data_IF_257218357324
#
_entry.id   IF_257218357324
#
_cell.length_a   1.000
_cell.length_b   1.000
_cell.length_c   1.000
_cell.angle_alpha   90.00
_cell.angle_beta   90.00
_cell.angle_gamma   90.00
#
_symmetry.space_group_name_H-M   'P 1'
#
loop_
_entity.id
_entity.type
_entity.pdbx_description
1 polymer ?
#
# COMPACT_ATOMS: atom_id res chain seq x y z
N UNK A 1 1.55 10.53 12.61
CA UNK A 1 0.75 9.10 12.41
C UNK A 1 -0.19 9.28 11.16
N UNK A 2 -0.77 7.82 10.68
CA UNK A 2 -0.91 7.58 8.99
C UNK A 2 -2.99 8.03 9.31
N UNK A 3 -3.25 8.70 8.40
CA UNK A 3 -4.50 9.04 7.96
C UNK A 3 -4.96 8.24 6.59
N UNK A 4 -6.29 8.25 6.13
CA UNK A 4 -6.12 7.18 5.20
C UNK A 4 -7.49 8.17 3.93
N UNK A 5 -7.67 8.65 3.01
CA UNK A 5 -8.54 9.26 2.12
C UNK A 5 -9.26 8.51 0.79
N UNK A 6 -10.01 8.22 0.88
CA UNK A 6 -10.79 7.43 -0.07
C UNK A 6 -10.98 8.73 -0.94
N UNK A 7 -10.45 8.17 -2.65
CA UNK A 7 -10.98 8.97 -3.45
C UNK A 7 -11.31 8.06 -4.84
N UNK A 8 -11.25 8.62 -5.82
CA UNK A 8 -12.01 8.04 -7.09
C UNK A 8 -10.78 7.36 -7.54
N UNK A 9 -10.72 5.83 -7.71
CA UNK A 9 -9.84 5.56 -8.46
C UNK A 9 -9.57 5.86 -9.66
N UNK A 10 -8.19 5.78 -10.14
CA UNK A 10 -7.18 6.00 -10.90
C UNK A 10 -7.10 8.31 -11.07
N UNK A 11 -7.86 8.98 -10.19
CA UNK A 11 -7.52 10.07 -9.74
C UNK A 11 -6.71 10.58 -8.97
N UNK A 12 -5.86 9.54 -8.06
CA UNK A 12 -5.26 9.63 -6.88
C UNK A 12 -4.04 10.45 -6.96
N UNK A 13 -2.91 10.26 -8.33
CA UNK A 13 -2.11 11.72 -8.53
C UNK A 13 -2.71 13.07 -8.19
N UNK A 14 -3.80 13.00 -9.38
CA UNK A 14 -4.61 14.44 -9.12
C UNK A 14 -4.84 14.95 -8.24
N UNK A 15 -5.62 14.27 -7.33
CA UNK A 15 -6.10 14.41 -6.16
C UNK A 15 -4.84 14.96 -5.12
N UNK A 16 -3.32 14.26 -5.25
CA UNK A 16 -2.62 14.63 -4.28
C UNK A 16 -2.03 15.88 -4.81
N UNK A 17 -1.99 15.99 -6.06
CA UNK A 17 -1.03 17.65 -6.54
C UNK A 17 -2.66 18.79 -6.52
N UNK A 18 -3.71 18.09 -6.14
CA UNK A 18 -4.83 19.36 -5.79
C UNK A 18 -4.40 19.31 -4.26
N UNK A 19 -4.22 18.41 -3.32
CA UNK A 19 -4.23 18.65 -2.44
C UNK A 19 -2.63 19.68 -1.89
N UNK A 20 -1.68 18.86 -2.30
CA UNK A 20 -0.46 19.58 -2.09
C UNK A 20 -0.56 21.00 -2.23
N UNK A 21 -1.10 21.48 -3.28
CA UNK A 21 -1.94 22.90 -4.26
C UNK A 21 -2.64 23.59 -2.81
N UNK A 22 -3.40 23.14 -2.14
CA UNK A 22 -4.27 23.50 -1.18
C UNK A 22 -3.59 24.12 0.37
N UNK A 23 -2.47 22.69 0.55
CA UNK A 23 -1.59 23.29 1.60
C UNK A 23 -0.42 23.91 1.26
N UNK A 24 0.06 24.00 0.21
CA UNK A 24 1.21 24.99 0.00
C UNK A 24 2.43 24.23 0.43
N UNK A 25 3.08 25.11 0.71
CA UNK A 25 4.59 24.61 1.76
C UNK A 25 4.45 24.78 3.43
N UNK A 26 3.10 24.19 3.40
CA UNK A 26 3.21 23.73 4.71
C UNK A 26 4.16 22.93 5.52
N UNK A 27 4.49 22.65 5.96
CA UNK A 27 5.01 21.60 6.84
C UNK A 27 4.46 20.57 7.51
N UNK A 28 4.51 19.54 7.82
CA UNK A 28 4.25 18.49 8.74
C UNK A 28 2.88 17.86 7.96
N UNK A 29 2.84 18.01 6.89
CA UNK A 29 1.80 16.91 5.74
C UNK A 29 2.67 16.30 4.76
N UNK A 30 2.47 15.30 4.67
CA UNK A 30 3.04 14.04 3.79
C UNK A 30 2.11 13.51 3.09
N UNK A 31 1.32 13.62 1.66
CA UNK A 31 0.31 13.36 1.04
C UNK A 31 1.05 12.40 0.10
N UNK A 32 0.59 10.85 -0.20
CA UNK A 32 1.03 9.82 -1.07
C UNK A 32 0.35 8.77 -1.26
N UNK A 33 0.08 8.09 -2.54
CA UNK A 33 -0.16 6.91 -2.62
C UNK A 33 0.53 5.85 -2.95
N UNK A 34 0.87 4.82 -2.25
CA UNK A 34 1.73 3.61 -2.44
C UNK A 34 2.02 2.93 -3.81
N UNK A 35 3.44 2.99 -3.77
CA UNK A 35 3.41 2.03 -5.54
C UNK A 35 4.01 0.91 -5.17
N UNK A 36 3.67 -0.10 -5.52
CA UNK A 36 4.74 -1.54 -5.78
C UNK A 36 5.18 -2.25 -7.07
N UNK A 37 6.18 -2.78 -6.65
CA UNK A 37 6.74 -3.65 -7.50
C UNK A 37 5.75 -4.73 -8.30
N UNK A 38 5.77 -5.12 -9.29
CA UNK A 38 5.08 -6.18 -9.91
C UNK A 38 5.99 -6.84 -11.17
N UNK A 39 6.48 -8.11 -11.02
CA UNK A 39 6.98 -8.90 -11.42
C UNK A 39 5.99 -9.32 -13.07
N UNK A 40 6.33 -8.60 -14.18
CA UNK A 40 5.16 -9.04 -15.42
C UNK A 40 6.06 -9.74 -16.54
N UNK A 41 5.62 -10.67 -17.30
CA UNK A 41 6.09 -11.19 -18.70
C UNK A 41 5.46 -10.61 -19.96
N UNK A 42 6.53 -9.70 -20.21
CA UNK A 42 6.16 -9.52 -21.49
C UNK A 42 7.30 -9.28 -22.47
N UNK A 43 6.51 -10.24 -23.78
CA UNK A 43 7.35 -10.33 -24.71
C UNK A 43 8.60 -11.76 -24.48
N UNK A 44 8.14 -12.46 -23.31
CA UNK A 44 8.57 -13.73 -22.67
C UNK A 44 9.79 -13.10 -22.18
N UNK A 45 10.13 -11.55 -21.59
CA UNK A 45 11.19 -11.34 -20.64
C UNK A 45 10.53 -10.86 -19.64
N UNK A 46 10.44 -10.83 -18.06
CA UNK A 46 10.14 -10.78 -17.25
C UNK A 46 11.10 -9.84 -16.67
N UNK A 47 10.07 -8.45 -16.72
CA UNK A 47 10.09 -7.24 -16.58
C UNK A 47 9.50 -6.59 -15.30
N UNK A 48 9.99 -5.79 -14.18
CA UNK A 48 9.11 -5.29 -12.96
C UNK A 48 8.36 -4.12 -13.79
N UNK A 49 7.08 -3.92 -13.46
CA UNK A 49 6.44 -3.38 -13.47
C UNK A 49 5.89 -2.19 -11.98
N UNK A 50 5.80 -1.20 -12.27
CA UNK A 50 4.91 -0.18 -11.10
C UNK A 50 3.50 -0.13 -11.17
N UNK A 51 3.05 -0.66 -9.99
CA UNK A 51 1.61 -0.44 -10.01
C UNK A 51 0.84 -0.09 -8.18
N UNK A 52 0.05 0.77 -8.21
CA UNK A 52 -0.65 1.29 -7.13
C UNK A 52 -0.69 0.09 -5.97
N UNK A 53 -0.15 0.17 -4.76
CA UNK A 53 -0.75 -0.64 -3.53
C UNK A 53 -2.51 -0.80 -3.81
N UNK A 54 -2.85 0.79 -3.45
CA UNK A 54 -4.08 0.88 -3.16
C UNK A 54 -4.83 1.22 -3.68
N UNK A 55 -5.24 1.22 -5.04
CA UNK A 55 -6.35 1.56 -5.64
C UNK A 55 -7.41 2.81 -5.13
N UNK A 56 -7.74 3.52 -5.41
CA UNK A 56 -9.07 4.63 -4.91
C UNK A 56 -8.34 5.06 -3.38
N UNK A 57 -7.10 5.10 -2.72
CA UNK A 57 -7.00 5.14 -1.62
C UNK A 57 -5.76 6.35 -1.80
N UNK A 58 -5.36 7.26 -0.54
CA UNK A 58 -4.33 8.52 -0.49
C UNK A 58 -3.92 8.01 0.87
N UNK A 59 -3.07 8.22 1.27
CA UNK A 59 -2.30 8.37 2.85
C UNK A 59 -2.13 9.97 3.29
N UNK A 60 -2.38 9.72 3.78
CA UNK A 60 -1.36 11.31 4.60
C UNK A 60 -0.95 11.23 6.07
N UNK A 61 0.34 11.63 6.26
CA UNK A 61 1.25 11.44 7.34
C UNK A 61 1.11 12.77 8.05
N UNK A 62 0.66 12.53 9.26
CA UNK A 62 -0.04 14.22 9.59
C UNK A 62 -0.01 14.03 11.50
N UNK A 63 -0.18 14.87 12.14
CA UNK A 63 0.15 15.45 13.45
C UNK A 63 -1.00 15.95 13.84
N UNK A 64 -1.23 17.08 12.36
CA UNK A 64 -2.03 18.02 12.72
C UNK A 64 -3.54 17.59 11.51
N UNK A 65 -4.71 16.45 12.27
CA UNK A 65 -5.26 16.17 11.30
C UNK A 65 -6.57 16.59 10.90
N UNK A 66 -6.84 17.95 12.00
CA UNK A 66 -8.29 18.81 11.90
C UNK A 66 -8.16 19.60 10.47
N UNK A 67 -6.39 19.95 10.60
CA UNK A 67 -5.88 21.05 9.87
C UNK A 67 -6.15 20.65 8.35
N UNK A 68 -5.70 19.81 8.08
CA UNK A 68 -5.49 18.66 7.33
C UNK A 68 -6.88 18.88 6.59
N UNK A 69 -8.12 18.45 7.70
CA UNK A 69 -9.50 17.58 7.09
C UNK A 69 -9.77 19.13 6.70
N UNK A 70 -9.86 20.32 7.00
CA UNK A 70 -10.23 21.75 6.52
C UNK A 70 -9.98 21.78 5.50
N UNK A 71 -8.54 21.87 5.35
CA UNK A 71 -7.88 21.88 3.40
C UNK A 71 -8.63 20.92 2.80
N UNK A 72 -8.80 19.46 3.09
CA UNK A 72 -9.22 18.71 2.30
C UNK A 72 -10.74 18.91 1.74
N UNK A 73 -11.90 20.00 2.63
CA UNK A 73 -13.00 20.40 2.47
C UNK A 73 -12.95 21.27 1.46
N UNK A 74 -11.60 22.04 0.65
CA UNK A 74 -11.51 22.93 -0.40
C UNK A 74 -11.60 22.29 -1.51
N UNK A 75 -10.97 20.91 -1.39
CA UNK A 75 -10.34 20.19 -2.79
C UNK A 75 -11.48 20.20 -3.69
N UNK A 76 -11.23 20.42 -4.84
CA UNK A 76 -12.73 20.25 -5.86
C UNK A 76 -12.81 18.93 -6.26
N UNK A 77 -12.20 17.87 -5.86
CA UNK A 77 -12.53 16.76 -6.08
C UNK A 77 -13.13 15.50 -5.07
N UNK A 78 -13.64 14.48 -5.30
CA UNK A 78 -14.37 13.72 -4.63
C UNK A 78 -13.39 12.93 -3.67
N UNK A 79 -13.03 13.39 -2.34
CA UNK A 79 -12.53 12.96 -0.93
C UNK A 79 -13.33 12.52 -0.01
N UNK A 80 -12.83 11.74 0.69
CA UNK A 80 -13.76 11.45 2.05
C UNK A 80 -12.84 10.94 2.77
N UNK A 81 -11.85 11.36 4.18
CA UNK A 81 -11.19 10.87 5.03
C UNK A 81 -12.36 9.00 5.88
N UNK A 82 -11.25 8.62 5.65
CA UNK A 82 -11.61 6.99 6.32
C UNK A 82 -12.26 7.27 8.05
N UNK A 83 -13.01 6.68 8.76
CA UNK A 83 -13.09 6.46 9.84
C UNK A 83 -13.73 5.14 10.20
N UNK A 84 -14.12 5.09 11.70
CA UNK A 84 -14.81 3.81 12.14
C UNK A 84 -16.49 3.78 11.65
N UNK A 85 -17.06 3.02 11.23
CA UNK A 85 -18.54 3.10 10.27
C UNK A 85 -19.34 3.65 12.02
N UNK A 86 -20.32 4.26 11.25
CA UNK A 86 -21.36 5.06 11.97
C UNK A 86 -20.71 6.36 12.64
N UNK A 87 -19.42 6.72 12.49
CA UNK A 87 -18.73 7.88 13.14
C UNK A 87 -18.57 8.93 11.64
N UNK A 88 -19.40 9.88 11.30
CA UNK A 88 -19.42 10.83 10.54
C UNK A 88 -18.49 11.88 10.36
N UNK A 89 -18.00 12.16 11.83
CA UNK A 89 -16.89 13.70 11.85
C UNK A 89 -15.93 13.00 12.39
N UNK A 90 -15.06 11.65 12.86
CA UNK A 90 -14.20 11.15 13.17
C UNK A 90 -13.44 10.68 12.36
N UNK A 91 -12.55 11.69 11.62
CA UNK A 91 -11.48 10.81 10.99
C UNK A 91 -10.44 10.58 11.96
N UNK A 92 -9.96 9.03 11.74
CA UNK A 92 -9.31 8.17 13.12
C UNK A 92 -8.30 7.88 12.33
N UNK A 93 -6.80 7.60 12.76
CA UNK A 93 -5.87 7.46 12.34
C UNK A 93 -5.44 5.62 12.39
N UNK A 94 -4.86 5.20 11.00
CA UNK A 94 -4.56 3.83 11.38
C UNK A 94 -3.82 3.74 12.51
N UNK A 95 -4.49 2.11 13.14
CA UNK A 95 -4.45 1.94 14.45
C UNK A 95 -2.39 1.67 14.80
N UNK A 96 -2.23 1.24 15.38
CA UNK A 96 -0.50 0.76 15.42
C UNK A 96 -0.06 -0.56 14.30
N UNK A 97 -1.37 -1.45 14.31
CA UNK A 97 -1.02 -2.81 13.50
C UNK A 97 -0.81 -2.12 12.14
N UNK A 98 -2.18 -1.61 12.01
CA UNK A 98 -2.40 -1.60 10.47
C UNK A 98 -1.07 -0.18 10.09
N UNK A 99 -0.95 1.02 10.94
CA UNK A 99 0.62 1.92 10.89
C UNK A 99 1.83 0.82 10.58
N UNK A 100 2.18 -0.43 11.55
CA UNK A 100 2.86 -0.92 10.93
C UNK A 100 3.31 -1.40 9.81
N UNK A 101 1.84 -2.22 9.23
CA UNK A 101 2.35 -3.35 7.96
C UNK A 101 2.29 -2.26 6.82
N UNK A 102 1.88 -0.58 6.91
CA UNK A 102 1.98 0.21 5.83
C UNK A 102 3.54 0.49 6.18
N UNK A 103 4.19 0.42 7.34
CA UNK A 103 5.45 0.86 7.43
C UNK A 103 6.48 -0.07 6.78
N UNK A 104 6.61 -1.23 7.37
CA UNK A 104 6.90 -2.66 6.46
C UNK A 104 7.11 -2.58 4.77
N UNK A 105 5.62 -2.05 4.65
CA UNK A 105 6.04 -1.83 2.73
C UNK A 105 7.14 -0.87 2.50
N UNK A 106 7.56 0.21 3.22
CA UNK A 106 8.30 1.28 2.58
C UNK A 106 9.27 1.02 3.70
N UNK A 107 9.71 0.28 4.34
CA UNK A 107 10.86 0.13 5.57
C UNK A 107 12.29 0.00 4.66
N UNK A 108 12.54 -0.41 3.48
CA UNK A 108 13.43 -0.42 2.19
C UNK A 108 13.99 0.99 1.80
N UNK A 109 12.91 2.09 1.38
CA UNK A 109 13.35 3.59 0.79
C UNK A 109 12.21 4.45 1.19
N UNK A 110 12.91 4.99 0.82
CA UNK A 110 11.77 6.79 0.77
C UNK A 110 11.25 6.87 -0.27
N UNK A 111 10.85 6.00 -0.68
CA UNK A 111 10.27 6.85 -2.86
C UNK A 111 8.95 6.42 -2.14
N UNK A 112 8.58 5.69 -1.54
CA UNK A 112 7.14 5.43 -1.12
C UNK A 112 6.58 4.04 -2.27
N UNK A 113 7.93 3.32 -2.29
CA UNK A 113 7.38 1.81 -3.21
C UNK A 113 7.62 0.63 -2.71
N UNK A 114 6.89 -0.38 -2.56
CA UNK A 114 7.14 -1.72 -2.30
C UNK A 114 7.95 -2.31 -3.16
N UNK A 115 8.78 -2.90 -2.25
CA UNK A 115 9.79 -4.17 -3.53
C UNK A 115 9.01 -5.33 -3.60
N UNK A 116 9.81 -5.81 -4.74
CA UNK A 116 10.06 -7.65 -4.61
C UNK A 116 10.04 -8.01 -3.59
N UNK A 117 10.05 -9.50 -3.19
CA UNK A 117 10.06 -10.43 -2.49
C UNK A 117 10.93 -11.06 -2.58
N UNK A 118 12.06 -11.74 -2.34
CA UNK A 118 12.71 -13.16 -2.67
C UNK A 118 12.12 -14.21 -1.79
N UNK A 119 11.67 -15.40 -2.58
CA UNK A 119 11.30 -16.58 -1.73
C UNK A 119 11.44 -17.74 -2.09
N UNK A 120 11.65 -19.15 -2.00
CA UNK A 120 11.42 -20.42 -2.07
C UNK A 120 10.53 -20.53 -1.96
N UNK A 121 10.56 -22.00 -3.31
CA UNK A 121 8.97 -22.52 -3.40
C UNK A 121 9.58 -23.80 -3.21
N UNK A 122 8.55 -24.73 -2.65
CA UNK A 122 8.11 -26.17 -2.27
C UNK A 122 6.96 -26.82 -3.38
N UNK A 123 6.55 -27.32 -3.73
CA UNK A 123 5.58 -28.21 -4.51
C UNK A 123 4.83 -27.05 -3.95
N UNK A 124 4.16 -25.82 -5.28
CA UNK A 124 4.23 -24.78 -5.07
C UNK A 124 3.92 -23.72 -4.11
N UNK A 125 4.02 -24.16 -3.03
CA UNK A 125 3.83 -23.39 -1.94
C UNK A 125 5.37 -22.87 -1.00
N UNK A 126 4.84 -21.54 -0.53
CA UNK A 126 5.87 -21.00 -0.08
C UNK A 126 7.00 -21.38 1.08
N UNK A 127 8.11 -22.06 0.81
CA UNK A 127 8.55 -22.24 2.32
C UNK A 127 9.19 -21.75 2.88
N UNK A 128 10.10 -20.90 2.48
CA UNK A 128 11.01 -19.71 3.51
C UNK A 128 11.05 -18.08 2.46
N UNK A 129 10.86 -17.49 3.09
CA UNK A 129 10.71 -15.66 3.01
C UNK A 129 12.29 -15.36 2.76
N UNK A 130 13.03 -14.46 1.65
CA UNK A 130 14.53 -14.14 2.20
C UNK A 130 14.53 -13.13 2.35
N UNK A 131 14.21 -12.45 1.85
CA UNK A 131 13.93 -11.05 2.09
C UNK A 131 12.77 -9.93 1.67
N UNK A 132 12.97 -8.84 1.90
CA UNK A 132 11.80 -8.18 0.79
C UNK A 132 10.55 -8.05 2.13
N UNK A 133 9.27 -6.92 1.77
CA UNK A 133 8.31 -6.68 2.81
C UNK A 133 7.57 -7.73 3.25
N UNK A 134 7.57 -9.12 2.74
CA UNK A 134 6.64 -10.13 2.25
C UNK A 134 7.11 -11.02 4.04
N UNK A 135 8.56 -10.55 4.00
CA UNK A 135 8.82 -11.27 5.44
C UNK A 135 8.44 -10.51 6.76
N UNK A 136 7.93 -9.88 6.92
CA UNK A 136 6.70 -8.74 7.99
C UNK A 136 5.75 -8.94 8.22
N UNK A 137 4.82 -9.53 6.86
CA UNK A 137 3.30 -9.30 6.41
C UNK A 137 3.05 -11.27 6.50
N UNK A 138 4.36 -12.31 6.71
CA UNK A 138 3.63 -13.41 6.54
C UNK A 138 2.09 -14.03 7.02
N UNK A 139 1.91 -13.42 8.09
CA UNK A 139 0.13 -13.43 9.30
C UNK A 139 -0.50 -13.05 8.31
N UNK A 140 -0.15 -12.25 7.28
CA UNK A 140 -1.94 -11.66 6.41
C UNK A 140 -1.43 -11.70 5.54
N UNK A 141 -0.50 -13.08 4.50
CA UNK A 141 -1.08 -13.76 3.47
C UNK A 141 -2.24 -14.56 3.14
N UNK A 142 -2.73 -14.31 2.03
CA UNK A 142 -3.97 -15.39 1.93
C UNK A 142 -4.20 -16.19 0.88
N UNK A 143 -2.63 -15.56 -0.35
CA UNK A 143 -3.25 -16.44 -1.86
C UNK A 143 -1.80 -16.32 -2.02
N UNK A 144 -1.12 -16.97 -2.46
CA UNK A 144 0.05 -17.45 -3.24
C UNK A 144 -0.01 -17.38 -4.99
N UNK A 145 0.08 -16.81 -5.73
CA UNK A 145 -0.01 -16.89 -7.42
C UNK A 145 1.28 -16.66 -8.23
N UNK A 146 2.07 -18.20 -8.18
CA UNK A 146 3.47 -18.45 -8.63
C UNK A 146 3.76 -17.83 -10.03
N UNK A 147 2.44 -18.36 -10.55
CA UNK A 147 2.23 -18.04 -12.04
C UNK A 147 2.02 -16.17 -12.29
N UNK A 148 1.70 -16.13 -11.80
CA UNK A 148 1.68 -14.29 -11.45
C UNK A 148 2.94 -13.88 -11.20
N UNK A 149 3.66 -14.35 -10.15
CA UNK A 149 4.98 -13.89 -9.63
C UNK A 149 3.83 -12.71 -8.41
N UNK A 150 2.78 -13.35 -7.66
CA UNK A 150 2.28 -12.33 -6.99
C UNK A 150 2.02 -13.06 -5.09
N UNK A 151 1.85 -12.35 -4.41
CA UNK A 151 1.24 -13.00 -3.06
C UNK A 151 0.30 -11.95 -2.67
N UNK A 152 -1.29 -12.53 -2.76
CA UNK A 152 -2.39 -11.71 -1.73
C UNK A 152 -1.50 -11.69 -0.33
N UNK A 153 -1.70 -10.26 0.22
CA UNK A 153 -1.54 -9.72 1.45
C UNK A 153 -3.11 -8.88 1.78
N UNK A 154 -3.72 -9.21 2.65
CA UNK A 154 -4.88 -8.77 3.57
C UNK A 154 -4.30 -7.50 4.21
N UNK A 155 -4.65 -6.25 3.87
CA UNK A 155 -4.31 -4.84 4.91
C UNK A 155 -6.02 -4.81 5.44
N UNK A 156 -5.59 -4.07 6.80
CA UNK A 156 -6.49 -3.12 7.44
C UNK A 156 -6.66 -1.48 7.52
N UNK A 157 -7.54 -1.33 6.27
CA UNK A 157 -7.59 0.36 6.70
C UNK A 157 -8.58 1.02 7.50
N UNK A 158 -8.39 1.20 8.74
CA UNK A 158 -9.49 1.71 9.67
C UNK A 158 -10.75 0.49 9.77
N UNK A 159 -10.04 -0.90 10.05
CA UNK A 159 -10.83 -2.02 10.07
C UNK A 159 -11.39 -2.93 9.01
N UNK A 160 -11.16 -2.22 7.71
CA UNK A 160 -11.84 -2.68 6.31
C UNK A 160 -10.41 -3.06 5.80
N UNK A 161 -11.31 -4.63 5.50
CA UNK A 161 -10.20 -5.80 4.66
C UNK A 161 -10.01 -4.84 3.15
N UNK A 162 -8.60 -4.69 2.84
CA UNK A 162 -8.36 -4.64 1.82
C UNK A 162 -7.15 -5.37 1.08
N UNK A 163 -7.25 -6.21 -0.16
CA UNK A 163 -6.38 -7.03 -0.74
C UNK A 163 -5.53 -6.51 -1.60
N UNK A 164 -4.30 -7.11 -1.60
CA UNK A 164 -3.05 -5.89 -2.19
C UNK A 164 -2.10 -7.52 -2.76
N UNK A 165 -1.76 -7.16 -4.11
CA UNK A 165 -1.10 -8.07 -4.84
C UNK A 165 0.70 -7.62 -4.49
N UNK A 166 1.24 -8.50 -3.89
CA UNK A 166 2.76 -8.43 -3.67
C UNK A 166 3.26 -8.65 -4.90
N UNK A 167 4.27 -8.63 -5.27
CA UNK A 167 4.97 -8.84 -6.50
C UNK A 167 6.90 -10.18 -5.76
N UNK A 168 6.35 -10.88 -6.01
CA UNK A 168 7.75 -12.49 -5.58
C UNK A 168 8.61 -12.29 -6.96
N UNK A 169 10.00 -12.82 -6.41
CA UNK A 169 10.91 -13.40 -7.29
C UNK A 169 11.00 -14.86 -5.90
N UNK A 170 10.95 -15.72 -7.46
CA UNK A 170 11.13 -17.53 -7.39
C UNK A 170 12.85 -17.69 -7.51
N UNK A 171 13.43 -17.49 -6.47
CA UNK A 171 14.79 -17.72 -6.17
C UNK A 171 15.42 -19.32 -6.12
N UNK A 172 14.92 -20.15 -5.59
CA UNK A 172 14.64 -21.16 -6.17
C UNK A 172 13.30 -21.93 -5.80
N UNK A 173 13.52 -23.40 -6.65
CA UNK A 173 12.29 -24.00 -6.89
C UNK A 173 12.81 -25.50 -6.19
N UNK A 174 12.62 -25.83 -4.73
CA UNK A 174 13.12 -27.05 -4.27
C UNK A 174 11.98 -28.32 -4.68
N UNK A 175 12.63 -29.52 -5.75
CA UNK A 175 12.12 -31.16 -6.15
C UNK A 175 11.88 -31.28 -4.95
N UNK A 176 11.05 -32.18 -4.90
CA UNK A 176 10.55 -33.10 -3.91
C UNK A 176 11.62 -34.18 -4.21
N UNK A 177 12.06 -34.98 -2.86
CA UNK A 177 13.34 -36.25 -3.24
C UNK A 177 12.46 -37.37 -3.35
#
# INVERSE_FOLDING_TARGET
MYYVIQVRTGKEDKTIEAIKRQIGNKEGFDVFSPYRLVPKKIKGEIVEKKERCFPGYIFVETDEPYEFFVQLYWTPEFTKMLGREGHTENFLPLNNEEARMIDILYSSNSNRITEISDIEVKEGQIVKILNGPLYGLVGSIKKVNLHKRTVVVEFLLCGRPVMVDLGINIISELKAK
#
